data_IF_229491989297
#
_entry.id   IF_229491989297
#
_cell.length_a   1.000
_cell.length_b   1.000
_cell.length_c   1.000
_cell.angle_alpha   90.00
_cell.angle_beta   90.00
_cell.angle_gamma   90.00
#
_symmetry.space_group_name_H-M   'P 1'
#
loop_
_entity.id
_entity.type
_entity.pdbx_description
1 polymer ?
#
# COMPACT_ATOMS: atom_id res chain seq x y z
N UNK A 1 2.82 -23.08 -0.59
CA UNK A 1 3.28 -22.53 -2.14
C UNK A 1 4.15 -21.57 -1.88
N UNK A 2 5.39 -21.30 -2.15
CA UNK A 2 6.47 -19.77 -1.97
C UNK A 2 5.20 -18.68 -2.40
N UNK A 3 4.98 -18.13 -2.16
CA UNK A 3 4.38 -16.43 -3.23
C UNK A 3 5.71 -15.37 -3.07
N UNK A 4 5.86 -14.77 -3.99
CA UNK A 4 7.28 -13.87 -3.54
C UNK A 4 6.11 -12.59 -2.73
N UNK A 5 6.52 -12.11 -2.05
CA UNK A 5 6.05 -10.96 -1.44
C UNK A 5 5.90 -9.49 -1.99
N UNK A 6 6.87 -9.91 -3.31
CA UNK A 6 6.77 -8.44 -4.40
C UNK A 6 6.53 -8.90 -5.81
N UNK A 7 5.88 -8.82 -6.98
CA UNK A 7 5.40 -8.73 -8.02
C UNK A 7 5.37 -7.94 -8.64
N UNK A 8 5.98 -7.58 -9.57
CA UNK A 8 5.66 -6.68 -10.26
C UNK A 8 4.97 -7.00 -12.18
N UNK A 9 3.72 -6.57 -12.29
CA UNK A 9 3.01 -6.80 -13.65
C UNK A 9 3.08 -5.30 -14.47
N UNK A 10 3.71 -5.35 -15.70
CA UNK A 10 3.39 -4.05 -16.06
C UNK A 10 3.91 -2.90 -15.55
N UNK A 11 2.66 -1.86 -14.99
CA UNK A 11 2.75 -1.01 -14.15
C UNK A 11 2.35 -1.11 -13.19
N UNK A 12 1.93 -2.20 -13.08
CA UNK A 12 1.33 -2.53 -11.19
C UNK A 12 2.54 -3.12 -11.16
N UNK A 13 2.62 -2.95 -9.45
CA UNK A 13 4.07 -3.58 -8.31
C UNK A 13 2.85 -3.97 -7.16
N UNK A 14 3.09 -5.45 -7.16
CA UNK A 14 1.75 -6.24 -6.21
C UNK A 14 3.24 -6.70 -5.04
N UNK A 15 2.32 -6.09 -3.55
CA UNK A 15 3.12 -6.45 -2.73
C UNK A 15 1.95 -7.16 -1.81
N UNK A 16 2.79 -8.27 -1.42
CA UNK A 16 1.99 -8.98 -0.27
C UNK A 16 2.38 -8.53 1.11
N UNK A 17 1.76 -7.86 1.46
CA UNK A 17 1.50 -6.81 2.58
C UNK A 17 1.91 -8.19 4.09
N UNK A 18 1.50 -9.05 4.49
CA UNK A 18 1.83 -10.04 5.18
C UNK A 18 3.21 -10.50 5.43
N UNK A 19 4.11 -10.31 4.71
CA UNK A 19 5.42 -10.48 4.29
C UNK A 19 6.29 -9.29 5.34
N UNK A 20 5.57 -8.04 5.07
CA UNK A 20 6.17 -6.87 5.67
C UNK A 20 5.67 -6.17 6.80
N UNK A 21 4.47 -6.47 7.29
CA UNK A 21 3.74 -5.96 8.04
C UNK A 21 4.02 -6.96 9.42
N UNK A 22 4.58 -6.32 11.06
CA UNK A 22 4.52 -6.87 11.82
C UNK A 22 3.15 -7.31 12.48
N UNK A 23 2.24 -6.49 12.45
CA UNK A 23 0.67 -6.41 13.12
C UNK A 23 0.80 -5.62 13.93
N UNK A 24 1.37 -4.83 14.33
CA UNK A 24 1.75 -3.89 14.99
C UNK A 24 1.24 -2.34 14.31
N UNK A 25 1.23 -2.37 12.74
CA UNK A 25 0.42 -1.19 12.25
C UNK A 25 -0.93 -0.61 12.83
N UNK A 26 -1.64 0.24 13.10
CA UNK A 26 -2.50 0.29 13.14
C UNK A 26 -3.49 1.05 11.89
N UNK A 27 -3.02 1.65 11.37
CA UNK A 27 -3.28 2.57 9.67
C UNK A 27 -2.68 1.85 8.42
N UNK A 28 -3.56 1.71 7.55
CA UNK A 28 -2.95 1.45 6.09
C UNK A 28 -1.74 2.33 5.81
N UNK A 29 -1.50 3.35 6.66
CA UNK A 29 -0.19 4.45 5.71
C UNK A 29 1.12 3.95 6.67
N UNK A 30 0.47 3.22 7.74
CA UNK A 30 1.70 2.52 8.44
C UNK A 30 2.17 1.28 7.98
N UNK A 31 1.33 0.61 7.29
CA UNK A 31 1.82 -0.71 6.57
C UNK A 31 2.17 0.02 4.98
N UNK A 32 2.29 0.83 4.46
CA UNK A 32 2.41 1.20 3.22
C UNK A 32 4.06 2.26 3.44
N UNK A 33 4.04 2.48 4.60
CA UNK A 33 5.90 2.78 4.57
C UNK A 33 6.30 1.98 5.08
N UNK A 34 5.78 0.74 5.71
CA UNK A 34 6.86 -0.33 5.36
C UNK A 34 7.15 -1.02 4.41
N UNK A 35 6.05 -1.02 3.04
CA UNK A 35 7.03 -1.38 2.09
C UNK A 35 8.08 -0.66 1.45
N UNK A 36 8.97 -1.48 0.91
CA UNK A 36 10.18 -1.44 0.41
C UNK A 36 9.60 -0.14 -0.73
N UNK A 37 10.36 0.94 -1.03
CA UNK A 37 10.65 2.06 -2.47
C UNK A 37 8.99 2.82 -2.55
N UNK A 38 8.11 2.60 -1.25
CA UNK A 38 6.65 3.55 -0.95
C UNK A 38 7.37 4.62 -0.35
N UNK A 39 6.71 5.94 -0.56
CA UNK A 39 7.18 7.07 0.20
C UNK A 39 5.51 7.54 0.64
N UNK A 40 5.09 8.44 1.25
CA UNK A 40 4.18 9.17 1.80
C UNK A 40 4.65 10.40 2.03
N UNK A 41 3.98 11.63 1.03
CA UNK A 41 4.51 13.04 0.96
C UNK A 41 3.73 13.67 2.05
N UNK A 42 4.41 14.96 2.26
CA UNK A 42 3.19 15.59 3.52
C UNK A 42 1.67 15.89 3.28
N UNK A 43 1.26 15.76 1.63
CA UNK A 43 0.32 15.70 1.26
C UNK A 43 -0.67 14.55 1.57
N UNK A 44 0.26 13.42 2.36
CA UNK A 44 -0.63 12.27 2.08
C UNK A 44 -1.10 11.48 0.92
N UNK A 45 -0.28 11.77 -0.09
CA UNK A 45 -0.01 11.09 -1.39
C UNK A 45 1.27 9.91 -1.42
N UNK A 46 1.24 9.19 -2.10
CA UNK A 46 1.89 7.78 -2.08
C UNK A 46 2.91 8.16 -3.35
N UNK A 47 3.53 7.71 -3.25
CA UNK A 47 5.12 8.22 -3.51
C UNK A 47 5.95 6.48 -4.40
N UNK A 48 5.86 5.79 -5.59
CA UNK A 48 7.16 4.88 -6.21
C UNK A 48 7.94 5.67 -6.78
N UNK A 49 8.98 5.26 -6.34
CA UNK A 49 10.44 5.57 -6.81
C UNK A 49 10.09 6.93 -7.52
N UNK A 50 9.44 8.08 -6.70
CA UNK A 50 9.54 9.53 -7.39
C UNK A 50 8.10 9.94 -8.30
N UNK A 51 7.50 8.27 -8.44
CA UNK A 51 6.15 8.44 -9.51
C UNK A 51 4.85 8.85 -7.92
N UNK A 52 3.68 9.48 -8.29
CA UNK A 52 2.67 9.77 -7.38
C UNK A 52 2.24 8.30 -8.11
N UNK A 53 1.00 7.33 -7.49
CA UNK A 53 0.96 6.20 -7.28
C UNK A 53 -0.28 7.11 -7.66
N UNK A 54 -1.04 6.68 -8.38
CA UNK A 54 -2.56 6.37 -9.41
C UNK A 54 -3.87 5.99 -8.48
N UNK A 55 -3.05 4.75 -8.06
CA UNK A 55 -4.04 3.50 -7.39
C UNK A 55 -3.31 2.74 -6.91
N UNK A 56 -4.32 2.55 -5.53
CA UNK A 56 -3.78 1.35 -4.53
C UNK A 56 -5.09 0.43 -4.67
N UNK A 57 -5.32 -1.02 -4.76
CA UNK A 57 -5.78 -2.00 -4.67
C UNK A 57 -5.69 -2.85 -3.48
N UNK A 58 -6.69 -3.20 -2.51
CA UNK A 58 -6.28 -4.08 -1.83
C UNK A 58 -7.24 -5.36 -1.68
N UNK A 59 -6.45 -5.92 -1.46
CA UNK A 59 -7.73 -7.47 -1.96
C UNK A 59 -8.19 -7.78 -3.21
N UNK A 60 -7.71 -7.09 -4.16
CA UNK A 60 -7.92 -6.50 -5.72
C UNK A 60 -9.48 -6.04 -5.94
N UNK A 61 -9.47 -4.84 -4.45
CA UNK A 61 -10.59 -3.96 -5.02
C UNK A 61 -9.62 -2.50 -4.94
N UNK A 62 -10.25 -1.68 -5.42
CA UNK A 62 -9.98 -0.61 -5.53
C UNK A 62 -10.06 0.31 -4.48
N UNK A 63 -8.39 0.85 -3.37
CA UNK A 63 -9.44 0.83 -2.30
C UNK A 63 -8.39 3.06 -2.23
N UNK A 64 -7.39 2.93 -3.04
CA UNK A 64 -7.59 4.92 -3.35
C UNK A 64 -7.31 4.82 -4.78
N UNK A 65 -7.83 5.99 -5.05
CA UNK A 65 -8.10 6.20 -6.85
C UNK A 65 -7.36 7.68 -6.90
N UNK A 66 -6.46 8.30 -6.11
CA UNK A 66 -5.33 9.38 -6.47
C UNK A 66 -6.46 10.81 -5.59
N UNK A 67 -8.11 11.21 -5.63
CA UNK A 67 -7.94 11.99 -4.98
C UNK A 67 -8.83 11.41 -3.38
N UNK A 68 -8.46 10.57 -2.56
CA UNK A 68 -8.89 10.28 -1.71
C UNK A 68 -7.53 9.95 -0.32
N UNK A 69 -7.32 11.29 0.15
CA UNK A 69 -6.05 11.36 1.32
C UNK A 69 -6.57 10.91 2.30
N UNK A 70 -8.19 11.38 2.65
CA UNK A 70 -8.91 11.24 3.49
C UNK A 70 -8.84 9.90 4.24
N UNK A 71 -8.54 8.70 3.05
CA UNK A 71 -9.05 6.91 2.78
C UNK A 71 -7.65 6.50 3.73
N UNK A 72 -6.26 7.01 3.34
CA UNK A 72 -5.65 6.55 4.14
C UNK A 72 -4.98 6.41 5.30
N UNK A 73 -5.61 7.70 5.93
CA UNK A 73 -5.29 8.10 7.20
C UNK A 73 -6.02 7.24 8.48
N UNK A 74 -6.93 7.11 7.50
CA UNK A 74 -8.39 6.47 8.84
C UNK A 74 -8.60 5.01 8.39
N UNK A 75 -8.21 4.36 7.92
CA UNK A 75 -8.30 2.67 7.56
C UNK A 75 -6.98 2.03 8.29
N UNK A 76 -8.32 1.53 9.04
CA UNK A 76 -7.37 0.07 10.27
C UNK A 76 -6.47 -0.48 9.51
N UNK A 77 -5.52 -0.63 9.37
CA UNK A 77 -4.63 -1.87 9.31
C UNK A 77 -4.84 -3.48 9.46
N UNK A 78 -5.44 -3.36 10.03
CA UNK A 78 -6.23 -5.42 10.02
C UNK A 78 -7.24 -5.38 9.36
N UNK A 79 -7.37 -4.65 8.15
CA UNK A 79 -8.34 -4.94 7.00
C UNK A 79 -7.59 -5.67 5.63
N UNK A 80 -6.48 -5.51 5.89
CA UNK A 80 -5.68 -5.60 4.59
C UNK A 80 -4.84 -7.28 4.85
N UNK A 81 -4.84 -7.86 3.81
CA UNK A 81 -3.92 -8.75 2.92
C UNK A 81 -3.16 -8.88 2.19
N UNK A 82 -3.31 -8.11 1.13
CA UNK A 82 -2.84 -8.10 0.08
C UNK A 82 -2.55 -6.27 -0.71
N UNK A 83 -1.75 -6.08 -1.11
CA UNK A 83 -1.85 -4.65 -1.69
C UNK A 83 -1.01 -4.47 -2.84
#
# INVERSE_FOLDING_TARGET
>A
TYEMPVSVKGDTIVYDTDSFVSGTEKKLKDVLENLPGIEINDDGQIEVEGKTVSKVMVEGKDFFDGDSKLAVENIPANALSKV
#
